data_IF_411566112478
#
_entry.id   IF_411566112478
#
_cell.length_a   1.000
_cell.length_b   1.000
_cell.length_c   1.000
_cell.angle_alpha   90.00
_cell.angle_beta   90.00
_cell.angle_gamma   90.00
#
_symmetry.space_group_name_H-M   'P 1'
#
loop_
_entity.id
_entity.type
_entity.pdbx_description
1 polymer ?
#
# COMPACT_ATOMS: atom_id res chain seq x y z
N UNK A 1 27.68 -56.11 -19.64
CA UNK A 1 28.42 -55.16 -19.11
C UNK A 1 27.74 -53.68 -20.05
N UNK A 2 26.92 -53.52 -20.89
CA UNK A 2 26.22 -52.40 -21.46
C UNK A 2 25.50 -51.72 -20.91
N UNK A 3 24.31 -52.76 -19.81
CA UNK A 3 23.36 -52.03 -18.70
C UNK A 3 24.13 -51.28 -17.60
N UNK A 4 24.82 -51.84 -17.79
CA UNK A 4 25.71 -51.42 -16.28
C UNK A 4 26.01 -50.20 -16.29
N UNK A 5 26.86 -50.14 -17.80
CA UNK A 5 27.47 -48.85 -18.12
C UNK A 5 26.51 -47.32 -18.21
N UNK A 6 25.22 -48.07 -18.93
CA UNK A 6 24.28 -47.26 -18.88
C UNK A 6 23.04 -46.90 -17.70
N UNK A 7 23.60 -47.77 -16.96
CA UNK A 7 22.81 -47.24 -15.36
C UNK A 7 23.92 -46.03 -14.64
N UNK A 8 24.94 -46.48 -14.89
CA UNK A 8 26.42 -45.38 -14.00
C UNK A 8 26.11 -44.46 -14.70
N UNK A 9 25.92 -44.05 -15.85
CA UNK A 9 25.76 -42.92 -16.96
C UNK A 9 24.31 -42.20 -16.80
N UNK A 10 22.99 -42.68 -16.70
CA UNK A 10 21.80 -42.36 -15.60
C UNK A 10 22.38 -41.90 -14.22
N UNK A 11 22.77 -42.52 -13.54
CA UNK A 11 22.87 -41.80 -12.35
C UNK A 11 24.02 -40.60 -11.95
N UNK A 12 24.96 -40.34 -13.17
CA UNK A 12 25.75 -39.53 -13.11
C UNK A 12 25.02 -38.43 -13.56
N UNK A 13 24.08 -38.59 -14.48
CA UNK A 13 23.48 -37.59 -15.11
C UNK A 13 22.26 -36.79 -14.19
N UNK A 14 21.46 -37.76 -13.20
CA UNK A 14 20.64 -37.45 -12.31
C UNK A 14 21.34 -36.88 -11.08
N UNK A 15 22.28 -37.03 -10.81
CA UNK A 15 23.13 -36.71 -9.68
C UNK A 15 23.57 -35.13 -10.16
N UNK A 16 24.07 -35.21 -11.74
CA UNK A 16 24.51 -33.63 -11.69
C UNK A 16 23.12 -32.84 -11.95
N UNK A 17 21.79 -33.12 -12.14
CA UNK A 17 20.67 -32.29 -12.78
C UNK A 17 20.15 -31.92 -10.91
N UNK A 18 20.19 -32.71 -9.70
CA UNK A 18 20.12 -32.55 -8.67
C UNK A 18 21.28 -31.48 -8.14
N UNK A 19 22.18 -31.78 -8.09
CA UNK A 19 23.18 -30.88 -7.95
C UNK A 19 22.90 -29.17 -8.46
N UNK A 20 22.48 -29.48 -9.84
CA UNK A 20 21.96 -27.60 -10.76
C UNK A 20 20.93 -27.38 -9.78
N UNK A 21 20.03 -28.08 -9.91
CA UNK A 21 18.57 -28.01 -8.86
C UNK A 21 19.23 -27.28 -7.56
N UNK A 22 19.61 -28.08 -6.97
CA UNK A 22 20.03 -27.35 -5.60
C UNK A 22 20.80 -26.05 -5.54
N UNK A 23 21.68 -26.01 -6.47
CA UNK A 23 22.72 -24.71 -6.86
C UNK A 23 21.80 -23.50 -7.10
N UNK A 24 20.91 -23.70 -7.81
CA UNK A 24 20.01 -22.48 -8.75
C UNK A 24 18.37 -22.44 -7.06
N UNK A 25 18.14 -23.67 -6.84
CA UNK A 25 17.38 -23.13 -5.54
C UNK A 25 17.82 -22.46 -4.38
N UNK A 26 19.40 -22.48 -3.96
CA UNK A 26 20.34 -21.89 -3.03
C UNK A 26 20.61 -20.46 -3.74
N UNK A 27 20.51 -19.98 -4.93
CA UNK A 27 20.78 -18.95 -5.53
C UNK A 27 19.65 -18.08 -5.63
N UNK A 28 18.79 -19.09 -5.76
CA UNK A 28 16.88 -18.30 -5.69
C UNK A 28 16.79 -17.18 -4.44
N UNK A 29 16.96 -18.96 -3.79
CA UNK A 29 16.57 -18.12 -2.08
C UNK A 29 17.45 -16.81 -1.76
N UNK A 30 18.97 -16.98 -1.89
CA UNK A 30 19.58 -16.07 -1.60
C UNK A 30 19.19 -14.48 -2.30
N UNK A 31 19.06 -14.47 -3.83
CA UNK A 31 18.89 -13.31 -4.39
C UNK A 31 17.21 -12.84 -3.65
N UNK A 32 16.12 -13.65 -3.37
CA UNK A 32 15.21 -12.87 -3.31
C UNK A 32 15.39 -12.42 -1.53
N UNK A 33 16.22 -13.05 -1.00
CA UNK A 33 16.56 -12.90 0.48
C UNK A 33 17.07 -10.90 0.11
N UNK A 34 18.15 -11.04 -0.86
CA UNK A 34 18.75 -9.29 -1.50
C UNK A 34 17.27 -8.30 -1.11
N UNK A 35 16.65 -8.69 -1.62
CA UNK A 35 15.35 -7.67 -2.25
C UNK A 35 14.60 -7.35 -0.78
N UNK A 36 14.55 -8.59 -0.05
CA UNK A 36 13.87 -8.30 1.03
C UNK A 36 14.52 -7.06 2.11
N UNK A 37 16.23 -7.35 2.04
CA UNK A 37 16.84 -6.81 2.74
C UNK A 37 17.41 -5.38 2.26
N UNK A 38 17.08 -5.02 0.84
CA UNK A 38 17.04 -3.96 0.02
C UNK A 38 15.92 -2.78 0.55
N UNK A 39 14.48 -3.45 0.13
CA UNK A 39 13.21 -2.59 1.07
C UNK A 39 13.14 -2.33 2.33
N UNK A 40 13.83 -3.01 3.38
CA UNK A 40 13.94 -3.34 4.61
C UNK A 40 14.92 -1.93 5.17
N UNK A 41 16.37 -1.72 4.51
CA UNK A 41 17.27 -0.74 4.25
C UNK A 41 16.61 0.52 4.01
N UNK A 42 16.30 0.60 2.83
CA UNK A 42 15.30 2.04 2.22
C UNK A 42 14.44 2.28 3.53
N UNK A 43 13.63 1.58 3.51
CA UNK A 43 12.38 1.92 4.66
C UNK A 43 13.25 2.35 6.07
N UNK A 44 14.04 1.55 6.36
CA UNK A 44 14.89 1.79 8.08
C UNK A 44 15.73 3.36 7.69
N UNK A 45 16.09 3.90 6.82
CA UNK A 45 16.68 4.63 6.57
C UNK A 45 16.06 6.33 6.03
N UNK A 46 14.34 6.12 5.25
CA UNK A 46 13.19 6.78 5.57
C UNK A 46 12.50 7.33 7.31
N UNK A 47 13.05 6.26 7.54
CA UNK A 47 11.66 6.14 9.03
C UNK A 47 13.25 7.33 9.97
N UNK A 48 14.32 7.79 9.65
CA UNK A 48 14.90 9.14 10.05
C UNK A 48 14.17 9.83 9.70
N UNK A 49 13.13 10.18 8.94
CA UNK A 49 12.93 11.31 8.13
C UNK A 49 11.24 11.75 8.62
N UNK A 50 10.80 10.39 8.90
CA UNK A 50 9.05 10.42 9.18
C UNK A 50 8.76 11.63 9.72
N UNK A 51 7.60 12.11 9.79
CA UNK A 51 7.15 13.68 10.30
C UNK A 51 6.20 13.15 11.13
N UNK A 52 6.24 13.98 12.02
CA UNK A 52 5.18 13.87 13.18
C UNK A 52 4.25 14.20 13.09
N UNK A 53 3.02 13.89 12.97
CA UNK A 53 1.47 14.30 12.59
C UNK A 53 1.12 15.83 13.50
N UNK A 54 1.10 16.71 12.68
CA UNK A 54 1.25 17.91 12.92
C UNK A 54 0.58 18.85 12.20
N UNK A 55 -0.10 20.26 12.76
CA UNK A 55 -0.69 21.01 11.75
C UNK A 55 0.07 21.69 10.38
N UNK A 56 1.47 21.63 10.87
CA UNK A 56 2.65 22.36 9.48
C UNK A 56 3.64 21.27 9.78
N UNK A 57 3.59 20.45 8.82
CA UNK A 57 4.89 19.46 8.60
C UNK A 57 5.92 20.09 7.76
N UNK A 58 5.52 21.22 6.91
CA UNK A 58 6.63 21.52 6.02
C UNK A 58 7.78 21.62 5.99
N UNK A 59 8.58 21.43 7.19
CA UNK A 59 9.69 21.52 7.89
C UNK A 59 10.53 19.73 7.46
N UNK A 60 9.88 19.08 8.11
CA UNK A 60 10.10 17.37 7.68
C UNK A 60 9.81 17.04 6.62
N UNK A 61 8.94 17.52 5.16
CA UNK A 61 9.01 17.31 3.77
C UNK A 61 9.61 17.84 3.03
N UNK A 62 10.51 18.93 3.55
CA UNK A 62 11.45 19.61 3.35
C UNK A 62 12.91 18.48 3.11
N UNK A 63 12.80 18.30 4.35
CA UNK A 63 14.22 17.34 4.19
C UNK A 63 13.72 15.65 3.54
N UNK A 64 13.06 15.35 2.92
CA UNK A 64 12.22 14.38 2.75
C UNK A 64 12.02 14.87 0.68
N UNK A 65 11.95 15.71 0.89
CA UNK A 65 11.84 16.18 -0.44
C UNK A 65 13.32 16.93 -0.98
N UNK A 66 14.22 17.71 -0.43
CA UNK A 66 15.29 17.08 -0.63
C UNK A 66 16.25 15.69 -0.94
N UNK A 67 15.65 14.74 -0.61
CA UNK A 67 15.93 13.60 -0.68
C UNK A 67 15.19 12.62 -2.07
N UNK A 68 14.13 13.68 -2.05
CA UNK A 68 13.60 13.22 -2.91
C UNK A 68 12.07 14.09 -3.82
N UNK A 69 11.82 14.96 -4.96
CA UNK A 69 11.01 16.51 -4.97
C UNK A 69 9.66 15.68 -4.93
N UNK A 70 9.31 14.47 -5.37
CA UNK A 70 8.13 14.12 -5.86
C UNK A 70 7.56 13.33 -4.42
N UNK A 71 8.07 13.44 -3.01
CA UNK A 71 7.36 13.17 -2.13
C UNK A 71 6.63 14.13 -1.90
N UNK A 72 4.61 13.67 -1.60
CA UNK A 72 4.02 14.10 -1.09
C UNK A 72 2.87 13.75 -0.22
N UNK A 73 3.74 12.94 0.42
CA UNK A 73 2.73 12.52 1.47
C UNK A 73 4.00 11.43 2.57
N UNK A 74 3.20 10.82 4.06
CA UNK A 74 3.28 9.99 4.54
C UNK A 74 2.81 9.09 4.98
N UNK A 75 2.98 7.95 4.76
CA UNK A 75 1.37 6.55 5.47
C UNK A 75 1.81 5.66 6.76
N UNK A 76 1.28 6.10 7.30
CA UNK A 76 1.62 4.73 8.51
C UNK A 76 -0.43 4.25 8.38
N UNK A 77 -0.35 2.62 8.80
CA UNK A 77 -1.28 2.12 8.84
C UNK A 77 -0.97 0.99 10.41
N UNK A 78 -1.70 1.35 11.07
CA UNK A 78 -1.66 0.55 12.73
C UNK A 78 -1.97 -0.70 12.91
N UNK A 79 -1.29 -0.93 13.62
CA UNK A 79 -1.01 -2.75 13.29
C UNK A 79 -0.63 -3.79 12.40
N UNK A 80 0.18 -2.65 11.10
CA UNK A 80 0.66 -3.40 9.90
C UNK A 80 2.22 -2.53 10.11
N UNK A 81 2.89 -3.30 9.25
CA UNK A 81 4.54 -3.07 8.95
C UNK A 81 4.31 -1.78 7.93
N UNK A 82 3.21 -1.21 7.39
CA UNK A 82 3.06 -0.02 6.29
C UNK A 82 3.21 1.23 7.24
N UNK A 83 5.01 1.75 6.66
CA UNK A 83 4.96 2.99 7.54
C UNK A 83 5.91 3.41 6.78
N UNK A 84 5.35 4.36 5.36
CA UNK A 84 6.59 4.65 4.21
C UNK A 84 5.81 5.97 3.71
N UNK A 85 7.10 6.62 3.15
CA UNK A 85 6.61 7.95 2.31
C UNK A 85 6.14 8.21 1.12
N UNK A 86 4.91 8.19 0.88
CA UNK A 86 4.08 8.45 -0.41
C UNK A 86 4.78 9.64 -1.61
N UNK A 87 4.88 8.75 -2.91
CA UNK A 87 5.89 9.52 -4.17
C UNK A 87 4.82 9.90 -5.00
N UNK A 88 4.73 10.65 -5.86
CA UNK A 88 3.77 11.12 -7.09
C UNK A 88 4.62 11.30 -8.48
N UNK A 89 5.09 9.89 -8.97
CA UNK A 89 5.50 10.08 -10.35
C UNK A 89 4.88 10.93 -11.78
N UNK A 90 5.77 11.20 -12.96
CA UNK A 90 4.85 12.23 -14.27
C UNK A 90 3.89 10.40 -14.92
N UNK A 91 3.74 9.28 -13.87
CA UNK A 91 3.21 8.40 -14.77
C UNK A 91 3.00 7.01 -13.29
N UNK A 92 2.14 6.21 -13.69
CA UNK A 92 1.96 4.77 -12.56
C UNK A 92 3.05 4.08 -12.68
N UNK A 93 3.79 4.01 -13.82
CA UNK A 93 5.08 3.16 -14.01
C UNK A 93 6.33 4.13 -13.15
N UNK A 94 6.50 5.19 -12.95
CA UNK A 94 7.78 5.73 -12.51
C UNK A 94 8.48 5.24 -10.96
N UNK A 95 7.37 4.91 -10.19
CA UNK A 95 7.76 4.18 -8.94
C UNK A 95 7.35 2.63 -8.55
N UNK A 96 7.14 2.24 -9.88
CA UNK A 96 6.64 0.55 -9.71
C UNK A 96 7.85 -0.19 -9.57
N UNK A 97 9.11 0.46 -10.13
CA UNK A 97 10.49 -0.27 -10.04
C UNK A 97 11.21 0.45 -9.55
N UNK A 98 11.28 1.76 -8.55
CA UNK A 98 12.20 2.63 -8.28
C UNK A 98 11.97 3.32 -7.04
N UNK A 99 12.92 3.35 -5.89
CA UNK A 99 12.54 3.71 -4.78
C UNK A 99 12.82 5.02 -4.42
N UNK A 100 12.54 5.41 -3.35
CA UNK A 100 12.34 6.88 -3.09
C UNK A 100 13.91 7.75 -3.17
N UNK A 101 14.89 6.68 -3.28
CA UNK A 101 15.98 7.61 -3.11
C UNK A 101 16.42 7.43 -5.32
N UNK A 102 15.41 7.31 -5.86
CA UNK A 102 15.62 7.38 -7.52
C UNK A 102 16.92 5.98 -8.01
N UNK A 103 16.83 5.06 -6.68
CA UNK A 103 17.65 3.80 -7.77
C UNK A 103 16.27 2.69 -8.03
N UNK A 104 16.82 2.46 -8.77
CA UNK A 104 15.82 0.42 -9.04
C UNK A 104 15.99 -0.17 -8.09
N UNK A 105 14.35 -0.88 -7.67
CA UNK A 105 14.58 -1.66 -6.51
C UNK A 105 13.36 -2.27 -6.69
N UNK A 106 13.25 -3.55 -6.76
CA UNK A 106 12.12 -4.64 -7.40
C UNK A 106 11.02 -4.17 -6.11
N UNK A 107 10.83 -3.54 -4.96
CA UNK A 107 9.95 -3.28 -4.28
C UNK A 107 9.61 -2.25 -4.64
N UNK A 108 9.74 -1.22 -5.53
CA UNK A 108 9.41 0.08 -5.64
C UNK A 108 9.26 1.17 -4.65
N UNK A 109 7.96 1.82 -4.53
CA UNK A 109 7.71 2.69 -3.64
C UNK A 109 6.18 2.52 -2.97
N UNK A 110 5.80 2.92 -2.20
CA UNK A 110 4.28 3.09 -1.96
C UNK A 110 3.99 4.75 -2.97
N UNK A 111 3.01 4.71 -4.22
CA UNK A 111 2.77 5.80 -5.13
C UNK A 111 1.35 6.37 -4.88
N UNK A 112 1.27 7.70 -5.33
CA UNK A 112 -0.08 7.91 -5.45
C UNK A 112 -0.22 7.93 -6.89
N UNK A 113 -1.36 8.04 -7.15
CA UNK A 113 -2.21 7.59 -8.78
C UNK A 113 -1.50 9.00 -9.18
N UNK A 114 -1.80 8.89 -11.08
CA UNK A 114 -1.00 10.10 -11.42
C UNK A 114 -2.23 11.01 -11.87
N UNK A 115 -3.66 10.15 -11.86
CA UNK A 115 -4.91 11.04 -11.94
C UNK A 115 -5.19 12.01 -10.28
N UNK A 116 -4.81 11.29 -9.68
CA UNK A 116 -5.06 12.05 -8.26
C UNK A 116 -4.17 13.02 -7.83
N UNK A 117 -4.83 14.38 -7.42
CA UNK A 117 -4.39 15.47 -6.68
C UNK A 117 -3.14 15.06 -5.71
N UNK A 118 -1.94 15.71 -6.15
CA UNK A 118 -0.46 15.63 -5.22
C UNK A 118 -0.82 16.32 -3.57
N UNK A 119 -2.05 16.86 -3.37
CA UNK A 119 -2.29 17.11 -2.09
C UNK A 119 -3.26 16.75 -1.23
N UNK A 120 -4.01 15.57 -1.70
CA UNK A 120 -4.72 15.27 -1.54
C UNK A 120 -6.11 15.49 -1.35
N UNK A 121 -6.28 16.97 -1.92
CA UNK A 121 -7.58 17.64 -2.20
C UNK A 121 -8.89 17.01 -2.70
N UNK A 122 -8.55 15.88 -3.87
CA UNK A 122 -9.42 15.32 -3.94
C UNK A 122 -10.55 14.30 -3.12
N UNK A 123 -11.85 13.98 -3.52
CA UNK A 123 -12.72 13.17 -2.66
C UNK A 123 -12.27 11.93 -2.50
N UNK A 124 -11.34 11.27 -3.26
CA UNK A 124 -10.51 10.20 -3.25
C UNK A 124 -9.29 9.86 -3.92
N UNK A 125 -8.18 9.25 -2.88
CA UNK A 125 -6.92 9.36 -3.75
C UNK A 125 -6.54 7.55 -4.05
N UNK A 126 -5.97 7.08 -3.97
CA UNK A 126 -5.73 6.11 -4.85
C UNK A 126 -3.96 5.52 -4.41
N UNK A 127 -3.69 4.77 -4.00
CA UNK A 127 -2.26 4.57 -3.65
C UNK A 127 -1.94 3.11 -3.78
N UNK A 128 -0.93 2.68 -4.40
CA UNK A 128 -0.15 1.91 -4.77
C UNK A 128 1.12 1.21 -4.24
N UNK A 129 0.64 -0.20 -4.16
CA UNK A 129 2.47 -0.51 -3.43
C UNK A 129 2.72 -1.77 -3.92
N UNK A 130 3.54 -2.56 -3.81
CA UNK A 130 4.12 -4.10 -4.69
C UNK A 130 3.17 -5.19 -3.15
N UNK A 131 3.12 -6.29 -3.73
CA UNK A 131 2.59 -6.97 -2.00
C UNK A 131 3.85 -7.88 -2.03
N UNK A 132 4.34 -8.45 -0.79
CA UNK A 132 6.01 -8.58 -0.86
C UNK A 132 5.30 -9.74 0.91
N UNK A 133 5.98 -11.00 0.52
CA UNK A 133 5.28 -12.11 1.21
C UNK A 133 5.62 -11.98 3.23
N UNK A 134 6.81 -10.74 3.08
CA UNK A 134 7.29 -10.56 4.13
C UNK A 134 6.17 -9.59 5.04
N UNK A 135 5.14 -9.09 4.39
CA UNK A 135 4.67 -7.98 4.77
C UNK A 135 5.23 -7.01 4.76
N UNK A 136 6.31 -6.24 3.56
CA UNK A 136 6.45 -5.03 3.38
C UNK A 136 5.67 -4.58 2.53
N UNK A 137 6.07 -3.42 1.87
CA UNK A 137 5.33 -2.47 0.73
C UNK A 137 3.80 -2.62 1.25
N UNK A 138 2.49 -3.10 0.38
CA UNK A 138 1.49 -3.13 0.81
C UNK A 138 1.21 -4.70 1.10
N UNK A 139 2.12 -5.40 1.40
CA UNK A 139 2.08 -7.18 2.01
C UNK A 139 1.02 -7.15 2.62
N UNK A 140 1.11 -6.21 3.66
CA UNK A 140 0.31 -6.50 5.17
C UNK A 140 -0.91 -5.79 4.58
N UNK A 141 -1.90 -5.48 3.54
CA UNK A 141 -2.76 -5.09 2.77
C UNK A 141 -4.00 -6.88 3.00
N UNK A 142 -3.62 -7.65 2.85
CA UNK A 142 -3.69 -9.52 2.90
C UNK A 142 -4.32 -9.65 4.21
N UNK A 143 -3.47 -8.61 5.32
CA UNK A 143 -4.25 -9.37 6.57
C UNK A 143 -5.62 -8.99 6.94
N UNK A 144 -6.17 -7.57 6.31
CA UNK A 144 -7.23 -7.07 6.13
C UNK A 144 -8.25 -8.17 5.64
N UNK A 145 -8.19 -9.16 4.93
CA UNK A 145 -9.24 -10.29 4.72
C UNK A 145 -9.38 -11.28 5.44
N UNK A 146 -8.99 -11.16 6.67
CA UNK A 146 -9.16 -11.73 8.16
C UNK A 146 -9.85 -10.61 8.89
N UNK A 147 -11.26 -10.61 9.07
CA UNK A 147 -12.22 -10.22 9.89
C UNK A 147 -11.89 -9.91 11.07
N UNK A 148 -11.08 -11.01 11.85
CA UNK A 148 -10.46 -10.78 13.65
C UNK A 148 -9.72 -9.58 13.35
N UNK A 149 -8.58 -9.66 12.49
CA UNK A 149 -7.48 -8.35 12.24
C UNK A 149 -8.50 -6.90 11.40
N UNK A 150 -8.90 -6.96 10.66
CA UNK A 150 -10.20 -6.08 9.84
C UNK A 150 -10.61 -5.44 11.49
N UNK A 151 -11.27 -5.80 12.29
CA UNK A 151 -11.65 -5.04 13.28
C UNK A 151 -10.69 -4.28 14.61
N UNK A 152 -9.83 -5.16 14.48
CA UNK A 152 -8.94 -4.41 15.71
C UNK A 152 -7.83 -3.66 14.54
N UNK A 153 -7.72 -3.49 13.75
CA UNK A 153 -6.66 -2.40 12.95
C UNK A 153 -7.66 -1.98 12.02
N UNK A 154 -8.20 -0.66 12.36
CA UNK A 154 -9.31 0.35 11.98
C UNK A 154 -8.54 1.25 11.50
N UNK A 155 -7.49 1.97 12.23
CA UNK A 155 -6.86 2.95 12.38
C UNK A 155 -5.23 3.35 11.59
N UNK A 156 -5.06 4.49 11.25
CA UNK A 156 -4.19 4.87 10.10
C UNK A 156 -3.65 6.27 10.47
N UNK A 157 -2.91 6.98 9.70
CA UNK A 157 -2.56 8.04 9.41
C UNK A 157 -1.85 8.51 8.08
N UNK A 158 -2.21 9.66 7.52
CA UNK A 158 -2.13 10.05 6.32
C UNK A 158 -1.23 11.28 6.75
N UNK A 159 0.17 11.66 6.67
CA UNK A 159 0.38 12.82 7.01
C UNK A 159 1.03 13.39 6.01
N UNK A 160 0.64 15.15 5.42
CA UNK A 160 0.84 15.69 4.34
C UNK A 160 1.67 16.75 4.84
N UNK A 161 2.56 17.43 4.31
CA UNK A 161 3.08 18.79 4.27
C UNK A 161 2.39 19.46 5.15
N UNK A 162 1.08 19.67 4.86
CA UNK A 162 0.31 21.53 5.09
C UNK A 162 -1.24 20.84 6.02
N UNK A 163 -0.45 19.49 7.01
CA UNK A 163 -1.53 18.85 7.52
C UNK A 163 -1.78 17.01 7.92
N UNK A 164 -2.32 16.86 8.62
CA UNK A 164 -2.52 15.37 8.99
C UNK A 164 -4.17 14.64 9.01
N UNK A 165 -3.93 13.66 8.15
CA UNK A 165 -5.47 13.40 8.11
C UNK A 165 -5.43 12.05 9.24
N UNK A 166 -6.25 11.55 10.11
CA UNK A 166 -6.66 10.28 11.01
C UNK A 166 -7.47 9.77 9.34
N UNK A 167 -6.78 8.21 9.76
CA UNK A 167 -7.40 6.90 8.42
C UNK A 167 -8.18 6.45 9.44
N UNK A 168 -9.50 6.07 8.83
CA UNK A 168 -10.65 5.39 9.71
C UNK A 168 -10.78 3.89 8.23
N UNK A 169 -10.70 3.01 8.64
CA UNK A 169 -10.80 1.72 7.51
C UNK A 169 -12.23 1.33 7.78
N UNK A 170 -12.41 0.92 6.65
CA UNK A 170 -14.05 1.20 6.30
C UNK A 170 -14.36 -0.04 5.33
N UNK A 171 -13.27 -0.73 4.54
CA UNK A 171 -13.55 -2.05 3.80
C UNK A 171 -11.97 -2.24 3.49
N UNK A 172 -12.14 -3.68 3.32
CA UNK A 172 -11.35 -4.29 2.28
C UNK A 172 -11.94 -5.68 1.17
N UNK A 173 -11.35 -5.57 -0.13
CA UNK A 173 -12.17 -6.17 -1.42
C UNK A 173 -10.67 -6.21 -1.71
N UNK A 174 -11.47 -7.57 -3.00
CA UNK A 174 -10.61 -7.79 -3.78
C UNK A 174 -11.08 -8.00 -5.21
N UNK A 175 -10.77 -7.18 -5.86
CA UNK A 175 -11.14 -6.65 -7.08
C UNK A 175 -10.25 -7.13 -8.70
N UNK A 176 -11.05 -7.34 -9.31
CA UNK A 176 -10.15 -7.35 -10.59
C UNK A 176 -8.82 -5.98 -11.11
N UNK A 177 -7.86 -5.50 -11.41
CA UNK A 177 -6.99 -4.49 -11.62
C UNK A 177 -8.21 -3.58 -12.47
N UNK A 178 -8.93 -4.29 -13.30
CA UNK A 178 -9.77 -3.50 -14.55
C UNK A 178 -11.34 -2.87 -14.06
N UNK A 179 -11.28 -3.36 -12.54
CA UNK A 179 -12.32 -2.44 -11.72
C UNK A 179 -12.24 -0.99 -11.43
N UNK A 180 -13.11 -0.51 -12.43
CA UNK A 180 -12.93 0.92 -12.90
C UNK A 180 -13.78 1.80 -11.42
N UNK A 181 -14.39 1.06 -10.52
CA UNK A 181 -15.07 1.37 -9.51
C UNK A 181 -13.88 2.25 -8.36
N UNK A 182 -12.25 1.62 -8.74
CA UNK A 182 -11.28 1.33 -8.17
C UNK A 182 -10.45 2.24 -8.38
N UNK A 183 -10.01 1.86 -9.51
CA UNK A 183 -8.59 2.18 -10.07
C UNK A 183 -8.93 2.94 -11.70
N UNK A 184 -9.85 4.15 -11.71
CA UNK A 184 -10.48 5.16 -12.24
C UNK A 184 -10.50 6.61 -11.31
N UNK A 185 -9.44 7.04 -10.40
CA UNK A 185 -9.89 7.75 -9.64
C UNK A 185 -10.14 8.90 -9.76
N UNK A 186 -9.82 9.42 -11.27
CA UNK A 186 -10.65 10.86 -11.98
C UNK A 186 -12.32 10.86 -12.02
N UNK A 187 -12.96 9.53 -12.12
CA UNK A 187 -14.14 9.25 -11.33
C UNK A 187 -14.69 10.17 -10.65
N UNK A 188 -14.12 10.05 -9.28
CA UNK A 188 -14.31 10.47 -7.84
C UNK A 188 -13.91 12.01 -7.51
N UNK A 189 -13.02 12.96 -8.24
CA UNK A 189 -12.35 14.02 -8.30
C UNK A 189 -13.03 14.37 -6.95
N UNK A 190 -14.36 14.75 -7.51
CA UNK A 190 -15.46 15.95 -6.92
C UNK A 190 -16.21 15.27 -5.90
N UNK A 191 -17.08 13.95 -6.59
CA UNK A 191 -17.61 13.30 -5.54
C UNK A 191 -17.72 11.72 -5.68
N UNK A 192 -17.46 10.90 -4.81
CA UNK A 192 -17.23 9.79 -4.50
C UNK A 192 -18.64 9.20 -3.88
N UNK A 193 -19.41 9.75 -3.42
CA UNK A 193 -20.60 8.70 -3.23
C UNK A 193 -21.09 7.61 -3.89
N UNK A 194 -20.95 7.55 -4.89
CA UNK A 194 -21.25 6.59 -5.99
C UNK A 194 -20.65 5.36 -5.59
N UNK A 195 -19.20 5.15 -4.79
CA UNK A 195 -18.34 4.48 -4.50
C UNK A 195 -19.10 3.72 -3.55
N UNK A 196 -19.91 4.12 -2.62
CA UNK A 196 -19.88 3.61 -1.48
C UNK A 196 -20.96 2.39 -1.73
N UNK A 197 -21.78 2.56 -2.67
CA UNK A 197 -22.51 1.29 -2.80
C UNK A 197 -22.05 0.29 -3.58
N UNK A 198 -21.01 0.66 -4.14
CA UNK A 198 -20.05 -0.60 -5.25
C UNK A 198 -19.04 -1.09 -4.14
N UNK A 199 -19.06 -0.49 -2.55
CA UNK A 199 -18.37 -0.94 -2.05
C UNK A 199 -18.87 -2.11 -0.77
N UNK A 200 -20.27 -2.02 -0.85
CA UNK A 200 -21.05 -2.40 0.20
C UNK A 200 -21.55 -3.84 -0.62
N UNK A 201 -21.82 -3.96 -1.55
CA UNK A 201 -22.30 -4.28 -2.57
C UNK A 201 -20.63 -5.96 -2.97
N UNK A 202 -19.41 -5.28 -3.05
CA UNK A 202 -17.93 -6.18 -3.41
C UNK A 202 -16.84 -6.22 -1.96
N UNK A 203 -17.06 -6.16 -0.70
CA UNK A 203 -16.15 -6.15 0.01
C UNK A 203 -16.30 -7.33 0.56
N UNK A 204 -14.99 -7.81 1.40
CA UNK A 204 -15.28 -8.91 1.81
C UNK A 204 -14.83 -8.89 3.09
N UNK A 205 -14.69 -7.61 3.76
CA UNK A 205 -14.84 -7.21 5.03
C UNK A 205 -15.16 -5.84 5.35
N UNK A 206 -15.80 -5.27 5.76
CA UNK A 206 -16.63 -4.09 5.57
C UNK A 206 -17.03 -3.33 7.33
N UNK A 207 -17.07 -2.30 7.68
CA UNK A 207 -17.91 -1.63 8.66
C UNK A 207 -19.05 -1.13 7.94
N UNK A 208 -19.93 -1.46 8.31
CA UNK A 208 -21.23 -1.35 7.29
C UNK A 208 -21.82 -0.63 8.62
N UNK A 209 -21.36 -0.01 9.99
CA UNK A 209 -22.39 1.13 10.86
C UNK A 209 -21.38 2.50 9.95
N UNK A 210 -19.84 2.51 9.69
CA UNK A 210 -19.47 3.62 9.23
C UNK A 210 -19.84 4.10 7.96
N UNK A 211 -20.31 3.10 7.31
CA UNK A 211 -20.29 3.07 5.67
C UNK A 211 -21.68 3.24 5.28
N UNK A 212 -22.90 3.35 6.27
CA UNK A 212 -24.21 3.78 6.32
C UNK A 212 -24.29 4.93 6.61
N UNK A 213 -23.61 5.32 7.61
CA UNK A 213 -23.23 7.11 8.44
C UNK A 213 -22.76 7.73 7.05
N UNK A 214 -21.70 7.51 6.56
CA UNK A 214 -21.45 7.78 5.43
C UNK A 214 -22.62 8.34 4.12
N UNK A 215 -23.06 7.66 3.80
CA UNK A 215 -24.20 7.35 2.98
C UNK A 215 -25.17 8.02 3.68
N UNK A 216 -25.27 8.96 4.83
CA UNK A 216 -26.36 9.87 5.31
C UNK A 216 -26.11 10.89 5.06
N UNK A 217 -24.96 11.08 4.90
CA UNK A 217 -24.00 12.38 5.12
C UNK A 217 -22.59 12.17 4.12
N UNK A 218 -23.01 12.19 3.17
CA UNK A 218 -21.57 11.98 1.52
C UNK A 218 -21.39 13.31 1.75
N UNK A 219 -21.60 14.45 1.79
CA UNK A 219 -21.08 15.79 2.15
C UNK A 219 -19.85 15.88 2.41
N UNK A 220 -18.03 15.83 2.03
CA UNK A 220 -17.03 16.54 2.82
C UNK A 220 -16.37 15.07 2.64
N UNK A 221 -17.30 14.07 2.32
CA UNK A 221 -16.13 13.19 2.76
C UNK A 221 -15.27 12.56 1.87
N UNK A 222 -13.93 12.12 2.23
CA UNK A 222 -12.64 11.94 1.22
C UNK A 222 -12.24 10.47 1.54
N UNK A 223 -11.69 10.06 0.51
CA UNK A 223 -11.31 8.28 0.57
C UNK A 223 -9.96 8.12 0.21
N UNK A 224 -9.08 7.21 1.24
CA UNK A 224 -7.72 6.78 0.90
C UNK A 224 -7.94 4.84 0.23
N UNK A 225 -8.06 4.88 -0.96
CA UNK A 225 -8.01 3.53 -1.20
C UNK A 225 -6.05 3.02 -1.41
N UNK A 226 -6.40 1.58 -0.89
CA UNK A 226 -4.42 1.28 -0.62
C UNK A 226 -4.96 0.19 -1.16
N UNK A 227 -3.79 -0.09 -2.32
CA UNK A 227 -4.34 -1.17 -3.23
C UNK A 227 -2.68 -1.95 -3.88
N UNK A 228 -3.17 -3.23 -3.67
CA UNK A 228 -1.80 -3.94 -4.19
C UNK A 228 -2.09 -5.46 -4.63
N UNK A 229 -1.00 -5.90 -5.45
CA UNK A 229 -1.19 -7.37 -6.19
C UNK A 229 -1.69 -8.48 -5.67
N UNK A 230 -2.64 -9.45 -5.10
CA UNK A 230 -3.03 -10.85 -4.46
C UNK A 230 -3.41 -11.50 -5.57
N UNK A 231 -3.00 -13.25 -4.80
CA UNK A 231 -2.78 -13.57 -4.95
C UNK A 231 -4.29 -14.94 -5.45
N UNK A 232 -5.48 -14.55 -5.20
CA UNK A 232 -6.51 -15.35 -5.56
C UNK A 232 -6.95 -15.65 -7.24
N UNK A 233 -6.52 -14.85 -7.74
CA UNK A 233 -6.45 -14.97 -9.41
C UNK A 233 -5.20 -14.36 -9.72
N UNK A 234 -5.57 -14.26 -11.63
CA UNK A 234 -4.83 -13.31 -12.31
C UNK A 234 -5.39 -12.16 -12.03
N UNK A 235 -4.22 -10.76 -12.17
CA UNK A 235 -4.54 -9.43 -11.99
C UNK A 235 -5.81 -9.16 -10.75
N UNK A 236 -6.18 -10.02 -10.06
CA UNK A 236 -6.58 -9.87 -8.44
C UNK A 236 -5.47 -9.03 -7.91
N UNK A 237 -6.27 -7.80 -7.36
CA UNK A 237 -5.84 -7.02 -5.90
C UNK A 237 -6.50 -6.57 -4.88
N UNK A 238 -5.47 -6.76 -4.03
CA UNK A 238 -6.68 -6.49 -2.44
C UNK A 238 -6.73 -4.71 -2.46
N UNK A 239 -7.73 -4.55 -1.78
CA UNK A 239 -8.04 -2.94 -1.80
C UNK A 239 -8.02 -3.11 -0.53
N UNK A 240 -7.67 -1.96 0.45
CA UNK A 240 -7.83 -1.58 1.65
C UNK A 240 -8.73 -0.15 1.11
N UNK A 241 -10.11 0.32 1.82
CA UNK A 241 -10.88 1.44 1.29
C UNK A 241 -10.35 2.15 3.32
N UNK A 242 -10.30 3.39 3.24
CA UNK A 242 -10.42 3.98 4.74
C UNK A 242 -10.95 5.47 4.24
N UNK A 243 -11.86 6.18 5.53
CA UNK A 243 -12.01 7.32 5.10
C UNK A 243 -10.68 8.47 5.35
N UNK A 244 -10.53 9.75 5.28
CA UNK A 244 -9.70 10.36 5.32
C UNK A 244 -10.40 11.90 6.38
N UNK A 245 -10.23 11.85 7.55
CA UNK A 245 -10.99 12.72 8.77
C UNK A 245 -9.65 13.31 8.76
N UNK A 246 -9.50 14.92 8.46
CA UNK A 246 -8.84 16.41 8.94
C UNK A 246 -8.24 15.99 10.26
N UNK A 247 -6.82 16.15 11.14
CA UNK A 247 -7.06 15.95 12.12
C UNK A 247 -6.96 17.57 13.28
N UNK A 248 -7.03 18.44 12.71
CA UNK A 248 -7.79 19.61 12.61
C UNK A 248 -9.26 19.68 13.32
N UNK A 249 -9.79 19.01 12.54
CA UNK A 249 -11.23 18.86 13.30
C UNK A 249 -11.48 18.52 14.04
N UNK A 250 -10.67 17.13 14.43
CA UNK A 250 -10.82 16.56 16.03
C UNK A 250 -10.16 16.85 17.28
N UNK A 251 -9.96 18.03 17.03
CA UNK A 251 -8.87 18.97 18.04
C UNK A 251 -10.05 19.79 18.26
N UNK A 252 -10.53 20.62 17.35
CA UNK A 252 -12.01 21.49 17.65
C UNK A 252 -13.10 21.29 18.28
N UNK A 253 -13.54 20.09 18.08
CA UNK A 253 -14.66 19.00 18.43
C UNK A 253 -14.60 18.64 19.68
N UNK A 254 -13.49 18.43 19.93
CA UNK A 254 -13.20 18.30 21.52
C UNK A 254 -12.90 19.37 22.49
N UNK A 255 -12.56 20.62 22.25
CA UNK A 255 -12.86 22.01 22.87
C UNK A 255 -14.38 21.90 22.85
N UNK A 256 -15.24 22.30 21.78
CA UNK A 256 -16.87 22.41 21.74
C UNK A 256 -17.46 21.32 22.95
N UNK A 257 -16.89 20.08 22.75
CA UNK A 257 -17.83 19.21 24.43
C UNK A 257 -17.21 18.76 25.05
N UNK A 258 -16.48 20.62 25.63
CA UNK A 258 -15.65 20.66 27.33
C UNK A 258 -16.41 21.96 27.95
N UNK A 259 -17.14 22.57 26.48
CA UNK A 259 -17.55 24.07 27.23
C UNK A 259 -19.21 24.02 27.35
#
# INVERSE_FOLDING_TARGET
MALRAANGLLDGVTALLVLLAVVWSGYALWDNSRVYAAADNVQAGLLAFKPQPQEDNSLSFGQLRDINPDVCGWLTLDGTAIDYPVVQGESNFTYLNTDVYGSFALAGSIFLDVDCDADFSGRYSLLYGHHMENGRMFGDLDKYKNGAFFRQNTTGTLTLPGGSYRLEVLACLVVPASEQAIFAPGKWRSDAGGLLPFVEENALQMDAQALRALEEKPEGAQFLAMATCSGEYTDARTVVLARMEPMSDLQNGKEESLS
#
